data_IF_873736961402
#
_entry.id   IF_873736961402
#
_cell.length_a   1.000
_cell.length_b   1.000
_cell.length_c   1.000
_cell.angle_alpha   90.00
_cell.angle_beta   90.00
_cell.angle_gamma   90.00
#
_symmetry.space_group_name_H-M   'P 1'
#
loop_
_entity.id
_entity.type
_entity.pdbx_description
1 polymer ?
#
# COMPACT_ATOMS: atom_id res chain seq x y z
N UNK A 1 19.58 -1.10 5.13
CA UNK A 1 18.18 -0.49 5.98
C UNK A 1 17.58 0.27 5.49
N UNK A 2 16.38 0.87 5.34
CA UNK A 2 15.76 2.01 4.90
C UNK A 2 15.77 2.82 5.97
N UNK A 3 16.02 3.98 5.80
CA UNK A 3 16.26 4.88 7.24
C UNK A 3 15.26 6.27 7.31
N UNK A 4 15.07 6.37 8.37
CA UNK A 4 14.27 7.72 8.38
C UNK A 4 13.39 8.51 7.38
N UNK A 5 14.84 9.65 6.70
CA UNK A 5 14.23 10.11 5.91
C UNK A 5 14.02 9.32 4.37
N UNK A 6 14.25 8.33 4.34
CA UNK A 6 13.78 7.20 3.10
C UNK A 6 12.65 6.76 2.67
N UNK A 7 11.95 6.74 4.37
CA UNK A 7 10.58 6.41 4.69
C UNK A 7 9.85 7.42 4.57
N UNK A 8 10.32 8.77 4.93
CA UNK A 8 9.47 10.15 5.00
C UNK A 8 9.54 10.46 3.01
N UNK A 9 10.24 10.37 2.56
CA UNK A 9 10.54 10.75 1.02
C UNK A 9 9.31 9.62 0.23
N UNK A 10 9.29 8.34 1.07
CA UNK A 10 8.85 7.38 -0.05
C UNK A 10 7.39 7.66 0.28
N UNK A 11 7.00 8.03 1.48
CA UNK A 11 5.68 8.16 1.93
C UNK A 11 5.04 9.84 1.16
N UNK A 12 5.61 10.40 1.23
CA UNK A 12 5.44 11.86 0.72
C UNK A 12 5.24 11.42 -0.96
N UNK A 13 6.23 10.32 -1.73
CA UNK A 13 5.82 10.17 -3.25
C UNK A 13 4.40 9.30 -3.51
N UNK A 14 3.96 8.24 -2.53
CA UNK A 14 3.17 7.50 -1.99
C UNK A 14 2.02 8.48 -2.38
N UNK A 15 1.89 9.03 -0.99
CA UNK A 15 0.25 10.74 -0.82
C UNK A 15 0.20 10.74 -2.16
N UNK A 16 1.48 11.63 -2.98
CA UNK A 16 0.97 12.13 -4.09
C UNK A 16 0.93 11.47 -5.19
N UNK A 17 0.94 10.45 -5.31
CA UNK A 17 0.55 9.56 -6.18
C UNK A 17 -0.72 8.63 -5.70
N UNK A 18 -1.51 8.41 -4.78
CA UNK A 18 -2.45 7.12 -4.49
C UNK A 18 -3.36 7.98 -3.77
N UNK A 19 -2.89 9.08 -2.79
CA UNK A 19 -4.28 9.54 -2.61
C UNK A 19 -5.46 10.00 -3.48
N UNK A 20 -6.75 9.55 -3.20
CA UNK A 20 -8.03 9.99 -4.19
C UNK A 20 -8.36 8.65 -4.70
N UNK A 21 -7.28 8.10 -4.63
CA UNK A 21 -7.77 6.70 -5.39
C UNK A 21 -8.48 5.44 -4.84
N UNK A 22 -9.33 4.65 -5.22
CA UNK A 22 -10.34 3.44 -4.58
C UNK A 22 -9.08 2.43 -5.01
N UNK A 23 -9.35 1.27 -3.85
CA UNK A 23 -8.06 0.18 -4.06
C UNK A 23 -9.05 -0.75 -5.30
N UNK A 24 -8.84 -0.94 -5.85
CA UNK A 24 -9.53 -2.16 -6.62
C UNK A 24 -9.45 -3.80 -6.71
N UNK A 25 -8.34 -4.08 -6.25
CA UNK A 25 -7.67 -5.37 -5.81
C UNK A 25 -6.32 -5.15 -5.00
N UNK A 26 -6.45 -5.74 -4.50
CA UNK A 26 -4.78 -6.15 -3.60
C UNK A 26 -4.51 -7.60 -3.68
N UNK A 27 -2.92 -7.96 -3.58
CA UNK A 27 -2.67 -9.23 -4.08
C UNK A 27 -1.90 -9.19 -2.40
N UNK A 28 -1.56 -10.27 -1.75
CA UNK A 28 -0.73 -10.21 -0.80
C UNK A 28 0.28 -11.95 -1.13
N UNK A 29 1.23 -11.24 -1.56
CA UNK A 29 2.14 -12.36 -1.85
C UNK A 29 2.69 -13.51 -0.98
N UNK A 30 2.82 -12.57 0.65
CA UNK A 30 3.21 -13.13 1.64
C UNK A 30 2.57 -13.29 2.90
N UNK A 31 1.34 -14.33 3.25
CA UNK A 31 0.03 -14.68 3.72
C UNK A 31 1.00 -14.51 5.17
N UNK A 32 2.11 -14.65 5.58
CA UNK A 32 2.72 -14.58 7.02
C UNK A 32 3.30 -12.78 7.17
N UNK A 33 3.05 -11.79 5.89
CA UNK A 33 3.46 -10.54 6.11
C UNK A 33 1.93 -10.26 6.90
N UNK A 34 0.93 -10.55 6.44
CA UNK A 34 -0.56 -9.81 6.97
C UNK A 34 -0.70 -10.21 8.61
N UNK A 35 -0.96 -9.22 9.56
CA UNK A 35 -1.56 -10.09 10.74
C UNK A 35 -3.18 -10.23 11.21
N UNK A 36 -3.97 -10.53 10.00
CA UNK A 36 -5.06 -10.74 9.86
C UNK A 36 -5.04 -11.85 8.37
N UNK A 37 -5.94 -12.83 8.44
CA UNK A 37 -6.18 -13.85 7.11
C UNK A 37 -6.19 -12.97 5.92
N UNK A 38 -5.49 -13.07 4.84
CA UNK A 38 -5.60 -12.37 3.77
C UNK A 38 -7.19 -12.02 2.94
N UNK A 39 -7.71 -12.92 3.21
CA UNK A 39 -9.70 -12.51 2.92
C UNK A 39 -9.92 -11.14 3.82
N UNK A 40 -9.70 -11.55 4.94
CA UNK A 40 -10.34 -10.38 6.18
C UNK A 40 -9.93 -9.04 5.49
N UNK A 41 -8.44 -9.11 4.88
CA UNK A 41 -7.86 -7.78 4.84
C UNK A 41 -8.27 -7.52 3.63
N UNK A 42 -8.59 -8.22 2.62
CA UNK A 42 -9.01 -7.98 1.33
C UNK A 42 -10.55 -7.44 1.34
N UNK A 43 -11.33 -7.93 2.07
CA UNK A 43 -12.81 -7.48 2.82
C UNK A 43 -12.59 -5.69 3.11
N UNK A 44 -11.96 -5.60 4.03
CA UNK A 44 -11.43 -4.43 4.34
C UNK A 44 -11.20 -3.58 3.78
N UNK A 45 -10.00 -3.51 3.00
CA UNK A 45 -9.38 -2.63 2.01
C UNK A 45 -10.10 -2.41 0.39
N UNK A 46 -10.64 -3.46 -0.14
CA UNK A 46 -10.77 -3.31 -1.38
C UNK A 46 -12.48 -2.17 -1.45
N UNK A 47 -12.42 -1.71 -2.38
CA UNK A 47 -13.23 -0.29 -2.52
C UNK A 47 -12.85 0.65 -1.44
N UNK A 48 -12.11 0.77 -0.55
CA UNK A 48 -11.73 2.01 -0.19
C UNK A 48 -11.14 2.84 -0.69
N UNK A 49 -10.91 4.26 -0.50
CA UNK A 49 -10.44 5.23 -0.95
C UNK A 49 -9.10 5.80 0.03
N UNK A 50 -8.42 6.46 -0.44
CA UNK A 50 -6.73 6.78 0.08
C UNK A 50 -7.02 7.97 0.55
N UNK A 51 -7.21 8.10 1.65
CA UNK A 51 -7.29 9.71 2.12
C UNK A 51 -5.43 10.17 2.91
N UNK A 52 -4.86 9.91 3.17
CA UNK A 52 -3.72 10.28 3.65
C UNK A 52 -3.03 9.17 3.65
N UNK A 53 -1.18 9.31 3.37
CA UNK A 53 -0.57 8.31 4.11
C UNK A 53 0.90 9.73 4.59
N UNK A 54 1.24 8.58 5.48
CA UNK A 54 1.58 9.28 6.38
C UNK A 54 2.92 8.47 7.19
N UNK A 55 4.27 9.15 7.31
CA UNK A 55 4.95 8.03 8.13
C UNK A 55 4.87 8.21 9.23
N UNK A 56 5.14 7.13 10.55
CA UNK A 56 5.45 7.15 12.05
C UNK A 56 6.19 6.40 12.32
N UNK A 57 7.14 6.87 12.35
CA UNK A 57 8.64 6.78 12.82
C UNK A 57 9.31 5.39 11.28
N UNK A 58 9.69 4.23 11.74
CA UNK A 58 9.75 3.46 10.74
C UNK A 58 8.13 2.97 10.17
N UNK A 59 6.82 3.27 10.24
CA UNK A 59 5.83 2.29 9.58
C UNK A 59 5.71 3.59 8.44
N UNK A 60 5.09 3.27 7.53
CA UNK A 60 4.19 4.29 6.48
C UNK A 60 2.79 3.51 6.94
N UNK A 61 1.88 4.58 6.96
CA UNK A 61 0.55 4.36 7.20
C UNK A 61 -0.47 5.25 6.21
N UNK A 62 -0.89 4.34 5.72
CA UNK A 62 -2.12 4.43 4.70
C UNK A 62 -3.50 4.67 5.62
N UNK A 63 -4.50 5.97 5.15
CA UNK A 63 -5.29 6.16 5.90
C UNK A 63 -6.40 5.69 4.62
N UNK A 64 -7.73 5.34 4.97
CA UNK A 64 -8.59 5.05 4.22
C UNK A 64 -9.95 5.53 4.78
N UNK A 65 -10.93 6.17 3.68
CA UNK A 65 -12.10 6.79 3.93
C UNK A 65 -13.12 5.59 4.65
N UNK A 66 -12.94 4.43 4.99
CA UNK A 66 -13.83 3.59 5.77
C UNK A 66 -13.34 3.73 7.15
N UNK A 67 -11.94 4.39 7.70
CA UNK A 67 -12.04 4.37 9.17
C UNK A 67 -10.55 3.65 9.23
N UNK A 68 -10.59 2.23 8.29
CA UNK A 68 -9.20 1.90 8.29
C UNK A 68 -8.34 2.16 7.51
N UNK A 69 -6.62 1.59 8.18
CA UNK A 69 -5.57 1.80 8.21
C UNK A 69 -4.56 0.90 7.80
N UNK A 70 -4.16 1.02 6.96
CA UNK A 70 -2.73 -0.14 5.96
C UNK A 70 -1.57 0.52 6.45
N UNK A 71 -0.58 -0.56 7.71
CA UNK A 71 0.47 -0.25 8.21
C UNK A 71 1.34 -1.08 7.18
N UNK A 72 2.53 -0.67 7.08
CA UNK A 72 3.67 -0.93 5.75
C UNK A 72 4.65 -0.61 6.82
N UNK A 73 5.63 -1.88 7.14
CA UNK A 73 7.01 -1.58 7.65
C UNK A 73 7.96 -2.16 6.49
N UNK A 74 8.85 -0.93 6.32
CA UNK A 74 9.94 -1.51 5.41
C UNK A 74 11.01 -2.29 5.94
N UNK A 75 11.52 -3.29 6.09
CA UNK A 75 12.48 -3.68 6.59
C UNK A 75 13.86 -4.28 5.50
N UNK A 76 14.95 -4.43 5.88
CA UNK A 76 15.97 -4.35 5.23
C UNK A 76 15.40 -5.09 3.78
N UNK A 77 15.80 -4.41 2.50
CA UNK A 77 15.68 -5.10 1.46
C UNK A 77 14.49 -4.95 0.96
N UNK A 78 13.11 -3.87 1.42
CA UNK A 78 12.11 -3.67 0.96
C UNK A 78 12.01 -2.89 -0.36
N UNK A 79 12.04 -2.82 -1.55
CA UNK A 79 11.36 -1.80 -2.34
C UNK A 79 10.26 -1.81 -3.27
N UNK A 80 9.93 -0.31 -3.27
CA UNK A 80 8.32 0.05 -4.04
C UNK A 80 8.17 0.06 -5.15
N UNK A 81 7.95 -0.03 -6.09
CA UNK A 81 8.07 0.26 -7.44
C UNK A 81 6.00 0.33 -8.08
N UNK A 82 5.99 1.69 -8.65
CA UNK A 82 4.74 1.82 -9.29
C UNK A 82 4.54 1.01 -11.09
N UNK A 83 3.98 -0.17 -11.12
CA UNK A 83 3.85 0.15 -12.23
C UNK A 83 2.79 0.32 -13.46
N UNK A 84 2.28 0.45 -14.19
CA UNK A 84 1.12 0.27 -14.68
C UNK A 84 0.40 -0.64 -15.47
N UNK A 85 -0.77 -1.01 -15.13
CA UNK A 85 -1.70 -2.12 -15.40
C UNK A 85 -0.80 -2.87 -16.94
N UNK A 86 -0.36 -3.95 -17.34
CA UNK A 86 -0.43 -3.91 -18.67
C UNK A 86 -1.28 -4.84 -18.78
N UNK A 87 -2.08 -4.25 -19.75
CA UNK A 87 -2.77 -4.75 -20.29
C UNK A 87 -2.82 -5.62 -21.24
N UNK A 88 -2.54 -6.54 -21.16
CA UNK A 88 -2.18 -7.62 -22.13
C UNK A 88 -3.46 -7.72 -23.09
N UNK A 89 -3.58 -7.29 -24.20
CA UNK A 89 -4.26 -7.70 -25.30
C UNK A 89 -4.13 -8.43 -26.01
N UNK A 90 -5.13 -9.88 -25.81
CA UNK A 90 -4.72 -11.30 -26.61
C UNK A 90 -5.70 -10.68 -28.14
N UNK A 91 -4.86 -10.21 -29.27
CA UNK A 91 -5.79 -9.82 -30.65
C UNK A 91 -5.42 -11.70 -30.78
N UNK A 92 -6.57 -12.50 -30.48
CA UNK A 92 -7.10 -13.60 -31.28
C UNK A 92 -7.59 -13.05 -33.02
#
# INVERSE_FOLDING_TARGET
>A
MAELPEIAKLAGQMRHTLCGKTIQAITLLQEKCANIPPGEFQERVIGAQIEDIRNKGKWIVTSLDNGENILLSLGTGADMTKDLPLTISHRS
#
